data_IF_232698588429
#
_entry.id   IF_232698588429
#
_cell.length_a   1.000
_cell.length_b   1.000
_cell.length_c   1.000
_cell.angle_alpha   90.00
_cell.angle_beta   90.00
_cell.angle_gamma   90.00
#
_symmetry.space_group_name_H-M   'P 1'
#
loop_
_entity.id
_entity.type
_entity.pdbx_description
1 polymer ?
#
# COMPACT_ATOMS: atom_id res chain seq x y z
N UNK A 1 -5.86 -14.26 20.80
CA UNK A 1 -5.85 -12.39 20.07
C UNK A 1 -4.86 -11.49 19.73
N UNK A 2 -5.55 -10.54 19.48
CA UNK A 2 -5.19 -9.82 18.05
C UNK A 2 -4.52 -8.32 18.39
N UNK A 3 -3.46 -8.03 19.23
CA UNK A 3 -3.12 -7.34 19.81
C UNK A 3 -2.93 -5.83 18.09
N UNK A 4 -3.70 -4.76 18.76
CA UNK A 4 -3.20 -3.47 18.04
C UNK A 4 -2.32 -2.64 18.54
N UNK A 5 -1.80 -2.18 17.86
CA UNK A 5 -0.41 -1.04 18.18
C UNK A 5 -0.73 0.07 17.55
N UNK A 6 -0.57 1.37 17.89
CA UNK A 6 -0.76 2.67 17.28
C UNK A 6 0.22 3.50 18.04
N UNK A 7 1.02 4.06 16.41
CA UNK A 7 1.60 5.40 16.84
C UNK A 7 1.61 6.35 16.47
N UNK A 8 1.79 7.26 16.95
CA UNK A 8 1.24 8.29 16.73
C UNK A 8 2.20 9.82 17.36
N UNK A 9 2.27 10.57 17.35
CA UNK A 9 2.60 11.69 18.57
C UNK A 9 1.82 12.69 19.28
N UNK A 10 0.48 12.15 18.97
CA UNK A 10 -0.50 12.46 19.54
C UNK A 10 -0.58 11.50 20.90
N UNK A 11 -0.79 11.98 22.30
CA UNK A 11 -1.00 11.99 23.79
C UNK A 11 -1.87 10.52 24.30
N UNK A 12 -2.63 10.46 23.19
CA UNK A 12 -4.04 9.47 23.50
C UNK A 12 -4.71 8.96 22.02
N UNK A 13 -5.71 8.42 21.79
CA UNK A 13 -6.16 7.58 21.22
C UNK A 13 -7.10 6.36 21.29
N UNK A 14 -8.20 6.42 20.71
CA UNK A 14 -9.24 5.55 21.53
C UNK A 14 -9.37 4.73 20.26
N UNK A 15 -9.79 3.19 20.33
CA UNK A 15 -9.95 2.05 19.14
C UNK A 15 -11.14 2.08 18.84
N UNK A 16 -11.60 1.48 17.87
CA UNK A 16 -12.98 1.25 17.42
C UNK A 16 -12.83 -0.14 16.83
N UNK A 17 -13.62 -1.54 16.90
CA UNK A 17 -13.62 -2.53 16.06
C UNK A 17 -15.42 -2.45 15.62
N UNK A 18 -15.26 -2.69 14.51
CA UNK A 18 -16.66 -2.67 14.09
C UNK A 18 -17.73 -1.11 14.35
N UNK A 19 -17.23 0.35 14.75
CA UNK A 19 -17.95 1.28 16.04
C UNK A 19 -17.82 1.04 16.79
N UNK A 20 -17.67 0.09 17.90
CA UNK A 20 -17.53 -0.24 19.14
C UNK A 20 -16.28 -0.21 20.18
N UNK A 21 -15.94 1.12 20.89
CA UNK A 21 -14.83 1.46 21.92
C UNK A 21 -14.24 0.52 22.24
N UNK A 22 -12.95 0.29 22.06
CA UNK A 22 -12.12 -0.54 23.09
C UNK A 22 -11.26 -0.09 23.93
N UNK A 23 -11.90 1.27 23.73
CA UNK A 23 -11.59 2.22 25.23
C UNK A 23 -10.31 3.27 24.42
N UNK A 24 -10.20 4.60 25.09
CA UNK A 24 -8.79 5.03 24.81
C UNK A 24 -7.75 4.54 25.71
N UNK A 25 -6.65 4.67 25.06
CA UNK A 25 -5.36 4.91 25.95
C UNK A 25 -4.00 5.69 26.21
N UNK A 26 -3.55 6.24 26.89
CA UNK A 26 -2.70 7.62 26.92
C UNK A 26 -1.40 7.17 27.14
N UNK A 27 -0.65 7.75 26.12
CA UNK A 27 1.40 7.52 26.29
C UNK A 27 1.18 7.71 27.75
N UNK A 28 2.94 6.91 28.45
CA UNK A 28 3.12 7.47 29.80
C UNK A 28 4.36 6.99 29.70
N UNK A 29 5.09 7.70 30.94
CA UNK A 29 6.69 7.39 31.10
C UNK A 29 6.96 5.59 32.16
N UNK A 30 6.32 5.29 32.09
CA UNK A 30 6.26 3.94 33.20
C UNK A 30 7.00 2.79 31.87
N UNK A 31 7.28 2.64 30.62
CA UNK A 31 8.04 2.28 29.95
C UNK A 31 8.46 2.33 28.67
N UNK A 32 9.51 2.04 28.61
CA UNK A 32 9.99 2.95 26.67
C UNK A 32 8.47 2.50 25.74
N UNK A 33 8.08 1.41 25.98
CA UNK A 33 6.92 1.26 25.06
C UNK A 33 5.69 1.50 25.52
N UNK A 34 5.33 2.71 26.30
CA UNK A 34 4.05 3.27 26.51
C UNK A 34 4.57 4.64 26.18
N UNK A 35 5.86 4.79 26.05
CA UNK A 35 5.95 6.55 25.81
C UNK A 35 5.66 6.34 24.50
N UNK A 36 5.92 5.56 23.35
CA UNK A 36 6.13 5.76 21.92
C UNK A 36 5.01 5.09 21.41
N UNK A 37 4.45 4.58 22.24
CA UNK A 37 2.78 3.88 21.40
C UNK A 37 1.80 3.86 22.44
N UNK A 38 0.67 3.31 21.54
CA UNK A 38 -0.71 3.38 22.33
C UNK A 38 -0.86 1.53 22.36
N UNK A 39 -1.17 0.95 23.14
CA UNK A 39 -1.64 -0.50 22.95
C UNK A 39 -3.52 -1.28 23.70
N UNK A 40 -3.65 -2.00 22.55
CA UNK A 40 -4.72 -3.03 23.49
C UNK A 40 -4.45 -3.71 23.03
N UNK A 41 -4.40 -5.20 24.25
CA UNK A 41 -3.14 -6.25 24.08
C UNK A 41 -4.53 -7.40 24.10
N UNK A 42 -5.66 -6.93 24.62
CA UNK A 42 -6.99 -7.79 24.52
C UNK A 42 -8.06 -8.02 24.00
N UNK A 43 -7.87 -7.38 22.29
CA UNK A 43 -8.48 -7.21 21.16
C UNK A 43 -8.82 -8.26 20.73
N UNK A 44 -9.55 -9.01 19.89
CA UNK A 44 -10.10 -9.65 19.10
C UNK A 44 -10.37 -9.86 17.61
N UNK A 45 -9.50 -10.15 16.96
CA UNK A 45 -9.99 -9.69 15.28
C UNK A 45 -11.40 -10.30 15.04
N UNK A 46 -11.87 -9.15 14.57
CA UNK A 46 -13.35 -9.42 13.88
C UNK A 46 -13.22 -9.20 12.44
N UNK A 47 -14.20 -9.79 11.33
CA UNK A 47 -14.07 -8.75 10.21
C UNK A 47 -15.01 -7.91 10.26
N UNK A 48 -14.65 -6.84 8.94
CA UNK A 48 -15.18 -5.50 9.14
C UNK A 48 -14.02 -4.13 9.34
N UNK A 49 -14.41 -3.52 10.41
CA UNK A 49 -13.32 -2.22 10.53
C UNK A 49 -12.95 -2.54 11.54
N UNK A 50 -11.53 -1.59 11.66
CA UNK A 50 -10.64 -1.08 12.46
C UNK A 50 -10.32 0.54 12.57
N UNK A 51 -11.12 1.40 13.78
CA UNK A 51 -10.83 2.35 13.15
C UNK A 51 -10.53 3.26 14.57
N UNK A 52 -8.81 4.01 14.29
CA UNK A 52 -8.23 4.81 15.46
C UNK A 52 -8.49 6.14 15.19
N UNK A 53 -8.86 6.62 16.42
CA UNK A 53 -8.90 8.46 16.60
C UNK A 53 -8.16 8.51 17.37
N UNK A 54 -6.70 9.25 17.16
CA UNK A 54 -6.17 10.54 17.65
C UNK A 54 -6.36 12.11 18.31
N UNK A 55 -6.33 12.29 19.22
CA UNK A 55 -6.49 13.47 20.13
C UNK A 55 -5.87 14.23 20.33
N UNK A 56 -5.53 15.69 20.53
CA UNK A 56 -4.65 16.39 20.97
C UNK A 56 -4.69 16.46 22.45
N UNK A 57 -3.57 17.28 23.42
CA UNK A 57 -4.00 17.42 24.54
C UNK A 57 -5.37 18.34 25.14
N UNK A 58 -5.75 19.25 24.16
CA UNK A 58 -6.43 19.87 24.40
C UNK A 58 -7.88 19.18 23.95
N UNK A 59 -8.26 18.03 24.03
CA UNK A 59 -8.89 17.05 23.64
C UNK A 59 -9.47 17.24 21.83
N UNK A 60 -9.42 18.00 21.15
CA UNK A 60 -9.55 18.38 19.89
C UNK A 60 -8.77 16.71 19.06
N UNK A 61 -9.38 16.29 18.05
CA UNK A 61 -9.29 15.56 17.05
C UNK A 61 -8.24 15.80 15.83
N UNK A 62 -6.89 15.15 16.35
CA UNK A 62 -5.98 15.34 15.81
C UNK A 62 -5.83 14.63 14.57
N UNK A 63 -6.15 13.58 14.48
CA UNK A 63 -6.63 12.58 13.36
C UNK A 63 -7.28 11.06 13.51
N UNK A 64 -6.99 10.84 12.52
CA UNK A 64 -7.81 9.05 12.25
C UNK A 64 -7.55 8.26 11.37
N UNK A 65 -7.58 7.04 11.49
CA UNK A 65 -6.88 6.08 10.46
C UNK A 65 -7.75 4.96 10.68
N UNK A 66 -8.38 3.84 9.12
CA UNK A 66 -9.10 3.14 9.20
C UNK A 66 -8.76 2.38 8.52
N UNK A 67 -8.89 0.70 9.05
CA UNK A 67 -8.73 -0.43 8.03
C UNK A 67 -9.61 -1.22 7.94
N UNK A 68 -9.83 -1.79 6.86
CA UNK A 68 -11.15 -2.83 7.10
C UNK A 68 -10.49 -4.14 6.12
N UNK A 69 -11.10 -4.93 6.68
CA UNK A 69 -10.95 -6.35 5.96
C UNK A 69 -11.11 -6.36 4.61
N UNK A 70 -10.44 -6.76 3.72
CA UNK A 70 -10.24 -6.49 2.18
C UNK A 70 -11.62 -8.05 1.63
N UNK A 71 -12.25 -8.02 0.73
CA UNK A 71 -13.58 -8.88 0.49
C UNK A 71 -12.44 -9.78 -0.78
N UNK A 72 -13.33 -10.01 -1.76
CA UNK A 72 -12.78 -11.36 -2.56
C UNK A 72 -12.27 -10.21 -3.47
N UNK A 73 -10.38 -9.96 -4.56
CA UNK A 73 -9.98 -9.66 -5.69
C UNK A 73 -10.97 -9.58 -6.21
N UNK A 74 -10.67 -8.29 -6.95
CA UNK A 74 -11.52 -7.65 -8.31
C UNK A 74 -10.57 -6.91 -8.71
N UNK A 75 -9.62 -6.19 -8.68
CA UNK A 75 -8.81 -5.75 -9.79
C UNK A 75 -7.52 -5.01 -9.31
N UNK A 76 -6.79 -5.02 -10.05
CA UNK A 76 -5.38 -4.05 -10.00
C UNK A 76 -5.61 -2.42 -9.97
N UNK A 77 -4.43 -2.05 -8.71
CA UNK A 77 -4.37 -0.86 -8.31
C UNK A 77 -2.86 -0.45 -8.72
N UNK A 78 -2.57 0.80 -9.40
CA UNK A 78 -1.60 1.36 -9.62
C UNK A 78 -1.31 2.44 -9.49
N UNK A 79 -0.17 2.65 -8.32
CA UNK A 79 0.32 3.48 -8.03
C UNK A 79 1.52 4.45 -7.65
N UNK A 80 1.89 5.45 -8.93
CA UNK A 80 3.44 5.68 -9.13
C UNK A 80 3.76 6.52 -7.91
N UNK A 81 5.72 6.65 -8.03
CA UNK A 81 6.02 7.00 -6.57
C UNK A 81 6.33 9.04 -7.24
N UNK A 82 5.47 8.73 -8.71
CA UNK A 82 6.31 10.25 -8.86
C UNK A 82 5.09 10.32 -10.49
N UNK A 83 4.83 11.79 -11.13
CA UNK A 83 4.81 12.40 -12.31
C UNK A 83 5.11 13.66 -12.50
N UNK A 84 5.46 14.31 -13.25
CA UNK A 84 5.71 13.77 -14.63
C UNK A 84 7.65 13.12 -14.62
N UNK A 85 7.43 12.25 -15.59
CA UNK A 85 9.30 11.82 -16.03
C UNK A 85 9.67 12.91 -16.70
N UNK A 86 11.56 12.70 -16.75
CA UNK A 86 12.03 13.37 -17.31
C UNK A 86 12.68 12.93 -18.44
N UNK A 87 12.75 13.58 -20.13
CA UNK A 87 13.15 12.98 -20.68
C UNK A 87 14.33 12.69 -21.14
N UNK A 88 14.92 12.41 -20.11
CA UNK A 88 16.69 11.76 -20.06
C UNK A 88 17.35 10.79 -20.15
N UNK A 89 16.47 9.60 -20.81
CA UNK A 89 16.88 8.31 -20.62
C UNK A 89 17.30 8.02 -19.58
N UNK A 90 17.52 8.26 -18.42
CA UNK A 90 17.96 7.51 -17.20
C UNK A 90 16.24 7.59 -15.75
N UNK A 91 15.66 8.94 -16.25
CA UNK A 91 14.59 9.18 -15.08
C UNK A 91 13.76 7.95 -14.71
N UNK A 92 13.35 7.02 -13.77
CA UNK A 92 12.67 6.33 -13.27
C UNK A 92 11.62 6.71 -12.54
N UNK A 93 10.63 5.56 -12.88
CA UNK A 93 9.85 5.63 -12.05
C UNK A 93 9.18 4.31 -11.57
N UNK A 94 9.16 3.96 -9.92
CA UNK A 94 8.36 3.17 -9.38
C UNK A 94 7.07 3.32 -9.29
N UNK A 95 6.24 2.13 -9.81
CA UNK A 95 4.66 1.63 -9.67
C UNK A 95 4.22 0.92 -8.67
N UNK A 96 3.82 1.44 -7.52
CA UNK A 96 2.99 0.34 -6.89
C UNK A 96 1.81 -0.86 -7.38
N UNK A 97 2.18 -1.40 -7.72
CA UNK A 97 1.10 -2.91 -8.14
C UNK A 97 0.31 -3.58 -6.67
N UNK A 98 -0.93 -3.39 -6.60
CA UNK A 98 -1.54 -3.82 -6.07
C UNK A 98 -3.03 -4.42 -6.47
N UNK A 99 -3.55 -5.46 -5.70
CA UNK A 99 -4.93 -6.31 -6.07
C UNK A 99 -5.88 -5.56 -4.67
N UNK A 100 -7.19 -4.89 -5.40
CA UNK A 100 -7.76 -4.50 -4.34
C UNK A 100 -9.08 -5.16 -4.90
N UNK A 101 -10.18 -5.28 -3.52
CA UNK A 101 -11.30 -5.50 -3.74
C UNK A 101 -12.42 -4.75 -4.35
N UNK A 102 -13.77 -4.78 -4.82
CA UNK A 102 -14.91 -4.04 -5.04
C UNK A 102 -15.04 -3.10 -4.47
N UNK A 103 -14.57 -2.64 -3.20
CA UNK A 103 -14.89 -1.63 -1.69
C UNK A 103 -13.23 -0.73 -2.03
N UNK A 104 -12.22 -1.08 -3.07
CA UNK A 104 -11.21 -0.49 -3.14
C UNK A 104 -9.99 -1.02 -1.84
N UNK A 105 -10.08 -2.31 -1.30
CA UNK A 105 -9.38 -2.29 -0.12
C UNK A 105 -8.39 -3.30 -0.66
N UNK A 106 -7.00 -2.91 -0.24
CA UNK A 106 -6.45 -3.74 -0.87
C UNK A 106 -6.50 -5.29 -0.07
N UNK A 107 -6.10 -6.72 -0.85
CA UNK A 107 -6.42 -7.85 -0.39
C UNK A 107 -4.71 -8.38 -0.12
N UNK A 108 -4.20 -8.42 1.47
CA UNK A 108 -3.40 -8.39 1.28
C UNK A 108 -2.39 -10.34 1.68
N UNK A 109 -3.41 -11.05 1.28
CA UNK A 109 -3.47 -12.37 0.82
C UNK A 109 -2.93 -12.94 -0.14
N UNK A 110 -3.49 -12.32 -1.27
CA UNK A 110 -2.86 -12.07 -2.54
C UNK A 110 -1.72 -12.13 -2.94
N UNK A 111 -1.64 -13.65 -3.46
CA UNK A 111 0.13 -13.64 -3.81
C UNK A 111 0.01 -14.41 -6.12
N UNK A 112 -0.95 -14.00 -6.36
CA UNK A 112 -1.05 -13.90 -7.99
C UNK A 112 0.25 -13.82 -8.72
N UNK A 113 0.50 -14.14 -9.87
CA UNK A 113 1.14 -13.36 -10.43
C UNK A 113 0.96 -12.28 -11.68
N UNK A 114 1.57 -11.66 -11.60
CA UNK A 114 1.26 -10.00 -12.19
C UNK A 114 2.14 -9.85 -13.27
N UNK A 115 2.06 -9.40 -14.48
CA UNK A 115 2.52 -9.72 -16.15
C UNK A 115 2.34 -8.02 -16.52
N UNK A 116 3.53 -7.61 -17.23
CA UNK A 116 3.51 -5.91 -17.07
C UNK A 116 3.67 -5.85 -18.73
N UNK A 117 3.36 -4.44 -19.29
CA UNK A 117 3.58 -4.10 -20.59
C UNK A 117 4.11 -2.67 -20.69
N UNK A 118 4.79 -2.09 -21.15
CA UNK A 118 5.05 -0.44 -21.50
C UNK A 118 5.10 0.11 -23.31
N UNK A 119 4.25 0.91 -23.09
CA UNK A 119 4.26 1.15 -24.78
C UNK A 119 4.74 2.56 -24.78
N UNK A 120 5.54 3.36 -25.87
CA UNK A 120 5.24 4.72 -25.60
C UNK A 120 7.08 5.40 -25.25
N UNK A 121 6.93 6.66 -24.82
CA UNK A 121 8.08 6.76 -24.93
C UNK A 121 8.98 6.74 -23.42
N UNK A 122 9.45 4.93 -23.26
CA UNK A 122 9.84 4.85 -22.39
C UNK A 122 9.98 2.84 -22.61
N UNK A 123 10.86 2.59 -21.21
CA UNK A 123 11.07 0.82 -21.34
C UNK A 123 10.47 0.40 -19.97
N UNK A 124 10.01 -0.87 -19.40
CA UNK A 124 10.03 -1.80 -18.19
C UNK A 124 11.58 -2.23 -17.98
N UNK A 125 11.86 -1.46 -16.77
CA UNK A 125 13.30 -1.88 -16.45
C UNK A 125 13.68 -3.62 -15.28
N UNK A 126 12.95 -3.42 -14.65
CA UNK A 126 12.39 -4.46 -13.16
C UNK A 126 11.22 -4.77 -12.80
N UNK A 127 10.96 -5.88 -12.16
CA UNK A 127 9.98 -5.51 -11.12
C UNK A 127 10.57 -6.46 -9.80
N UNK A 128 9.59 -6.28 -8.79
CA UNK A 128 10.00 -6.99 -7.81
C UNK A 128 9.51 -7.00 -6.61
N UNK A 129 9.03 -7.97 -5.59
CA UNK A 129 7.71 -8.29 -4.97
C UNK A 129 8.16 -7.87 -3.27
N UNK A 130 8.84 -7.89 -2.45
CA UNK A 130 9.91 -7.57 -1.25
C UNK A 130 10.11 -9.00 -0.76
N UNK A 131 9.56 -10.15 -1.07
CA UNK A 131 9.64 -11.57 -0.70
C UNK A 131 11.41 -11.98 -0.73
N UNK A 132 12.07 -12.17 0.21
CA UNK A 132 13.14 -12.38 0.32
C UNK A 132 14.02 -13.92 -0.07
N UNK A 133 12.67 -14.34 -0.04
CA UNK A 133 12.73 -16.34 -1.12
C UNK A 133 12.58 -16.55 -2.40
N UNK A 134 11.84 -15.08 -2.36
CA UNK A 134 11.59 -15.40 -4.15
C UNK A 134 12.96 -15.64 -5.21
N UNK A 135 12.89 -16.42 -6.19
CA UNK A 135 13.73 -16.19 -6.98
C UNK A 135 13.33 -16.18 -8.88
N UNK A 136 12.43 -15.03 -8.68
CA UNK A 136 12.22 -14.37 -9.78
C UNK A 136 13.04 -13.37 -10.34
N UNK A 137 13.67 -13.79 -11.85
CA UNK A 137 14.52 -12.40 -12.52
C UNK A 137 13.51 -10.92 -11.98
N UNK A 138 14.41 -10.32 -12.12
CA UNK A 138 13.79 -9.10 -11.82
C UNK A 138 13.61 -8.14 -13.12
N UNK A 139 14.33 -8.77 -14.27
CA UNK A 139 14.39 -7.96 -16.04
C UNK A 139 12.62 -8.80 -16.47
N UNK A 140 12.26 -9.68 -15.65
CA UNK A 140 11.40 -10.20 -16.18
C UNK A 140 10.02 -8.91 -16.17
N UNK A 141 9.53 -9.30 -17.34
CA UNK A 141 7.71 -8.15 -17.26
C UNK A 141 7.29 -9.16 -16.48
N UNK A 142 7.13 -9.54 -15.35
CA UNK A 142 6.08 -10.50 -14.75
C UNK A 142 6.87 -10.63 -13.06
N UNK A 143 6.20 -10.71 -12.57
CA UNK A 143 6.20 -11.41 -11.15
C UNK A 143 5.14 -11.60 -10.30
N UNK A 144 4.84 -12.14 -9.01
CA UNK A 144 4.37 -12.72 -7.94
C UNK A 144 3.84 -11.74 -7.08
N UNK A 145 2.69 -11.17 -6.78
CA UNK A 145 2.08 -10.42 -5.16
C UNK A 145 3.02 -10.95 -4.30
N UNK A 146 3.45 -10.03 -3.28
CA UNK A 146 3.54 -10.48 -1.74
C UNK A 146 3.10 -9.75 -1.03
N UNK A 147 2.23 -9.89 -0.09
CA UNK A 147 1.10 -9.46 0.09
C UNK A 147 0.52 -8.70 0.16
N UNK A 148 -0.12 -9.14 -1.25
CA UNK A 148 -0.82 -8.18 -2.08
C UNK A 148 -0.19 -7.51 -2.84
N UNK A 149 1.45 -6.63 -3.05
CA UNK A 149 2.37 -5.90 -3.87
C UNK A 149 3.13 -6.26 -4.64
N UNK A 150 3.26 -5.85 -5.34
CA UNK A 150 4.62 -5.56 -6.21
C UNK A 150 5.22 -4.34 -6.67
N UNK A 151 6.59 -3.80 -6.95
CA UNK A 151 6.61 -2.49 -7.38
C UNK A 151 7.41 -3.24 -8.92
N UNK A 152 6.67 -2.21 -10.10
CA UNK A 152 7.52 -2.30 -11.34
C UNK A 152 8.31 -0.89 -11.28
N UNK A 153 9.37 -1.30 -12.38
CA UNK A 153 10.15 0.09 -12.37
C UNK A 153 10.24 0.57 -14.12
N UNK A 154 10.51 1.42 -14.32
CA UNK A 154 9.68 1.93 -15.56
C UNK A 154 10.93 3.27 -16.01
N UNK A 155 11.58 2.76 -17.29
CA UNK A 155 12.75 4.40 -17.59
C UNK A 155 12.24 4.91 -18.53
N UNK A 156 12.64 6.16 -18.05
CA UNK A 156 11.86 6.82 -19.28
C UNK A 156 12.78 6.99 -20.77
N UNK A 157 12.02 7.49 -21.94
CA UNK A 157 12.95 7.83 -22.77
C UNK A 157 13.81 8.80 -22.66
N UNK A 158 14.80 8.88 -23.79
CA UNK A 158 15.24 10.07 -24.47
C UNK A 158 14.43 11.72 -24.49
N UNK A 159 13.07 11.11 -25.35
CA UNK A 159 12.50 12.06 -25.81
C UNK A 159 10.87 12.24 -25.67
N UNK A 160 10.30 13.57 -25.07
CA UNK A 160 9.36 13.68 -24.40
C UNK A 160 8.43 12.86 -25.42
N UNK A 161 7.06 12.38 -24.65
CA UNK A 161 6.17 11.39 -25.16
C UNK A 161 5.44 11.52 -23.70
N UNK A 162 4.13 9.79 -23.78
CA UNK A 162 3.42 9.43 -23.13
C UNK A 162 3.81 8.05 -22.80
N UNK A 163 4.16 7.44 -21.52
CA UNK A 163 4.49 6.21 -21.06
C UNK A 163 2.91 5.84 -20.80
N UNK A 164 2.93 4.39 -21.29
CA UNK A 164 1.40 3.74 -21.28
C UNK A 164 2.28 2.09 -20.88
N UNK A 165 1.66 2.55 -18.92
CA UNK A 165 1.99 0.97 -18.64
C UNK A 165 0.74 0.18 -18.05
N UNK A 166 0.40 -0.94 -18.41
CA UNK A 166 -0.40 -1.79 -18.64
C UNK A 166 0.28 -3.08 -17.31
N UNK A 167 -0.44 -3.62 -16.13
CA UNK A 167 -0.77 -4.52 -15.27
C UNK A 167 -1.75 -5.47 -15.68
N UNK A 168 -1.26 -7.12 -15.86
CA UNK A 168 -2.56 -7.28 -15.80
C UNK A 168 -2.18 -9.14 -15.06
N UNK A 169 -3.00 -9.31 -14.54
CA UNK A 169 -3.70 -10.75 -14.07
C UNK A 169 -4.56 -11.44 -13.80
N UNK A 170 -4.67 -12.90 -13.62
CA UNK A 170 -5.54 -13.87 -14.21
C UNK A 170 -6.68 -13.64 -12.99
N UNK A 171 -7.95 -13.79 -13.30
CA UNK A 171 -9.17 -13.70 -12.36
C UNK A 171 -9.33 -12.58 -11.88
N UNK A 172 -8.44 -11.24 -12.23
CA UNK A 172 -8.72 -9.80 -11.59
C UNK A 172 -9.07 -8.97 -12.98
N UNK A 173 -9.63 -7.29 -12.84
CA UNK A 173 -9.85 -6.59 -13.98
C UNK A 173 -8.38 -6.15 -13.52
N UNK A 174 -7.53 -5.76 -15.35
CA UNK A 174 -6.42 -5.04 -15.69
C UNK A 174 -6.82 -3.48 -15.06
N UNK A 175 -5.28 -3.18 -15.00
CA UNK A 175 -4.93 -1.34 -14.62
C UNK A 175 -4.00 -1.35 -15.84
N UNK A 176 -4.38 0.00 -16.12
CA UNK A 176 -3.92 0.89 -17.02
C UNK A 176 -2.83 2.58 -16.49
N UNK A 177 -1.62 2.62 -16.59
CA UNK A 177 -1.58 4.18 -16.08
C UNK A 177 -0.69 4.49 -16.84
N UNK A 178 -1.32 5.97 -17.81
CA UNK A 178 -0.35 7.01 -18.47
C UNK A 178 0.46 7.98 -17.49
N UNK A 179 1.53 7.97 -18.26
CA UNK A 179 2.74 9.16 -17.39
C UNK A 179 3.15 9.75 -18.64
N UNK A 180 3.23 10.89 -18.35
CA UNK A 180 3.66 12.34 -19.24
C UNK A 180 5.42 11.98 -19.37
N UNK A 181 6.01 11.99 -19.70
CA UNK A 181 7.88 12.20 -20.02
C UNK A 181 8.15 13.76 -20.85
N UNK A 182 8.45 14.57 -20.17
CA UNK A 182 8.87 15.69 -20.47
C UNK A 182 10.37 16.08 -20.76
#
# INVERSE_FOLDING_TARGET
MTPVFVYTDSPRAELFINGKSQGMREKNDSSVMNRYRLMWMDTRYEPGEVRVVAYNADGSVAGEKTVRTAGKPDHLVLTPNKRPMTADGEDLVYITVQVADKDGNIVPTDSREVKFSVKGAGKFRAAANGDPTSLRLFHLPETDLFSGAATAIVQAGDKPGKITFRASAKGVKPATLEIDVK
#
